data_IF_493392049263
#
_entry.id   IF_493392049263
#
_cell.length_a   1.000
_cell.length_b   1.000
_cell.length_c   1.000
_cell.angle_alpha   90.00
_cell.angle_beta   90.00
_cell.angle_gamma   90.00
#
_symmetry.space_group_name_H-M   'P 1'
#
loop_
_entity.id
_entity.type
_entity.pdbx_description
1 polymer ?
#
# COMPACT_ATOMS: atom_id res chain seq x y z
N UNK A 1 2.00 10.98 25.49
CA UNK A 1 2.57 9.71 25.12
C UNK A 1 1.62 8.31 25.01
N UNK A 2 1.79 7.65 23.84
CA UNK A 2 1.18 7.13 23.06
C UNK A 2 -0.50 6.04 23.64
N UNK A 3 -1.22 6.64 22.82
CA UNK A 3 -3.03 5.81 23.08
C UNK A 3 -3.64 5.01 21.78
N UNK A 4 -4.23 4.63 22.44
CA UNK A 4 -5.31 3.32 21.33
C UNK A 4 -5.65 4.65 20.10
N UNK A 5 -6.37 5.51 20.79
CA UNK A 5 -7.17 6.77 20.17
C UNK A 5 -6.25 7.25 18.50
N UNK A 6 -4.53 7.65 19.04
CA UNK A 6 -3.49 8.15 18.44
C UNK A 6 -3.26 7.05 17.43
N UNK A 7 -3.39 5.78 17.95
CA UNK A 7 -3.03 4.50 16.92
C UNK A 7 -3.99 4.37 15.70
N UNK A 8 -5.11 4.50 16.12
CA UNK A 8 -6.03 4.73 14.90
C UNK A 8 -6.45 6.13 14.09
N UNK A 9 -6.09 7.19 14.55
CA UNK A 9 -6.29 7.99 14.05
C UNK A 9 -4.82 7.51 12.89
N UNK A 10 -3.72 7.26 13.36
CA UNK A 10 -2.59 6.96 12.60
C UNK A 10 -3.17 5.94 11.52
N UNK A 11 -3.98 4.77 11.56
CA UNK A 11 -4.37 3.93 10.88
C UNK A 11 -4.72 4.75 9.85
N UNK A 12 -6.44 5.50 10.19
CA UNK A 12 -7.39 5.97 9.35
C UNK A 12 -6.56 7.08 8.36
N UNK A 13 -5.27 7.69 8.41
CA UNK A 13 -4.61 8.08 7.65
C UNK A 13 -3.61 7.09 6.60
N UNK A 14 -3.05 6.46 7.02
CA UNK A 14 -2.62 5.59 6.57
C UNK A 14 -3.65 4.82 5.30
N UNK A 15 -4.54 4.30 6.00
CA UNK A 15 -5.43 3.91 4.75
C UNK A 15 -6.35 4.61 4.13
N UNK A 16 -6.55 6.04 4.73
CA UNK A 16 -6.93 6.86 3.52
C UNK A 16 -5.48 7.72 2.76
N UNK A 17 -4.75 7.69 2.97
CA UNK A 17 -3.37 7.61 1.67
C UNK A 17 -3.91 6.59 0.58
N UNK A 18 -4.04 5.12 1.40
CA UNK A 18 -4.75 4.22 0.06
C UNK A 18 -5.64 4.37 -0.88
N UNK A 19 -6.54 4.94 -0.77
CA UNK A 19 -7.33 5.31 -1.17
C UNK A 19 -7.87 6.07 -2.02
N UNK A 20 -7.19 7.53 -1.25
CA UNK A 20 -6.32 8.85 -2.34
C UNK A 20 -5.41 8.47 -3.14
N UNK A 21 -4.74 7.58 -3.43
CA UNK A 21 -3.29 7.22 -4.35
C UNK A 21 -4.77 6.42 -5.33
N UNK A 22 -5.18 5.30 -4.73
CA UNK A 22 -5.92 4.79 -5.75
C UNK A 22 -6.89 5.05 -6.68
N UNK A 23 -7.49 6.11 -6.32
CA UNK A 23 -8.24 7.27 -6.73
C UNK A 23 -7.50 8.15 -7.54
N UNK A 24 -6.43 8.68 -7.20
CA UNK A 24 -5.78 9.35 -7.82
C UNK A 24 -5.07 8.84 -9.34
N UNK A 25 -5.18 7.61 -9.19
CA UNK A 25 -4.44 6.70 -10.44
C UNK A 25 -5.57 6.21 -11.17
N UNK A 26 -6.60 6.11 -10.36
CA UNK A 26 -7.62 5.65 -11.47
C UNK A 26 -8.32 7.13 -12.46
N UNK A 27 -8.63 8.33 -11.71
CA UNK A 27 -8.21 9.58 -12.62
C UNK A 27 -7.63 9.62 -13.46
N UNK A 28 -5.89 9.74 -12.83
CA UNK A 28 -5.22 10.24 -13.68
C UNK A 28 -4.81 8.95 -14.98
N UNK A 29 -4.98 7.65 -15.66
CA UNK A 29 -5.71 6.89 -15.98
C UNK A 29 -6.60 7.62 -17.20
N UNK A 30 -7.74 7.56 -16.55
CA UNK A 30 -8.76 8.30 -17.09
C UNK A 30 -8.45 9.59 -18.38
N UNK A 31 -7.87 10.38 -17.62
CA UNK A 31 -7.91 11.62 -18.31
C UNK A 31 -6.33 11.24 -18.98
N UNK A 32 -5.62 10.50 -19.01
CA UNK A 32 -4.68 10.02 -20.28
C UNK A 32 -5.18 8.90 -20.99
N UNK A 33 -6.11 8.26 -21.05
CA UNK A 33 -6.85 7.72 -21.84
C UNK A 33 -7.64 8.49 -23.01
N UNK A 34 -8.14 10.07 -22.43
CA UNK A 34 -9.20 11.20 -23.02
C UNK A 34 -7.83 11.62 -23.71
N UNK A 35 -6.56 12.09 -23.35
CA UNK A 35 -5.61 12.81 -24.30
C UNK A 35 -5.70 11.96 -25.38
N UNK A 36 -5.05 10.37 -24.97
CA UNK A 36 -4.69 9.61 -26.20
C UNK A 36 -5.27 9.76 -27.27
N UNK A 37 -6.68 9.85 -26.77
CA UNK A 37 -7.67 9.30 -27.93
C UNK A 37 -8.35 10.56 -28.22
N UNK A 38 -8.29 11.90 -28.42
CA UNK A 38 -7.94 13.43 -28.52
C UNK A 38 -7.05 13.65 -29.60
N UNK A 39 -5.85 13.32 -29.47
CA UNK A 39 -4.40 13.38 -29.67
C UNK A 39 -3.96 12.39 -30.81
N UNK A 40 -4.58 11.15 -30.95
CA UNK A 40 -4.49 9.97 -31.70
C UNK A 40 -3.01 9.75 -31.45
N UNK A 41 -2.68 9.67 -30.17
CA UNK A 41 -1.19 9.05 -29.72
C UNK A 41 -1.13 7.35 -29.32
N UNK A 42 -0.15 6.98 -29.63
CA UNK A 42 0.06 5.60 -29.39
C UNK A 42 0.47 5.21 -28.00
N UNK A 43 -0.10 3.97 -27.94
CA UNK A 43 0.48 3.49 -26.88
C UNK A 43 1.86 2.95 -25.69
N UNK A 44 2.52 2.86 -27.55
CA UNK A 44 4.03 3.18 -27.62
C UNK A 44 4.92 4.24 -27.24
N UNK A 45 3.97 5.63 -27.33
CA UNK A 45 4.39 6.85 -27.25
C UNK A 45 4.84 6.81 -25.95
N UNK A 46 5.93 7.53 -25.60
CA UNK A 46 7.31 7.87 -24.91
C UNK A 46 5.96 9.03 -23.29
N UNK A 47 6.05 8.60 -22.30
CA UNK A 47 5.45 9.51 -21.23
C UNK A 47 6.94 9.87 -20.26
N UNK A 48 6.96 11.06 -19.79
CA UNK A 48 8.17 11.72 -19.03
C UNK A 48 7.37 12.48 -18.49
N UNK A 49 8.04 12.04 -16.91
CA UNK A 49 8.00 13.19 -15.82
C UNK A 49 9.39 13.86 -15.34
N UNK A 50 9.20 15.37 -16.01
CA UNK A 50 10.15 16.03 -15.86
C UNK A 50 10.29 17.29 -14.56
N UNK A 51 11.17 17.64 -13.90
CA UNK A 51 11.15 18.56 -12.78
C UNK A 51 10.29 20.17 -13.79
N UNK A 52 9.07 20.58 -13.56
CA UNK A 52 9.08 21.83 -14.30
C UNK A 52 8.80 21.59 -15.95
N UNK A 53 8.88 22.99 -16.18
CA UNK A 53 8.45 22.51 -18.22
C UNK A 53 9.80 22.05 -18.97
N UNK A 54 9.04 21.27 -19.73
CA UNK A 54 10.88 20.32 -20.32
C UNK A 54 11.40 21.38 -21.46
N UNK A 55 12.84 20.98 -20.76
CA UNK A 55 14.31 22.20 -21.58
C UNK A 55 13.86 21.85 -23.01
N UNK A 56 13.85 22.46 -23.88
CA UNK A 56 14.20 22.46 -25.27
C UNK A 56 13.47 21.90 -25.99
N UNK A 57 14.05 20.96 -27.17
CA UNK A 57 13.63 19.68 -27.88
C UNK A 57 13.74 18.08 -27.37
N UNK A 58 12.70 17.22 -28.27
CA UNK A 58 12.36 16.13 -27.10
C UNK A 58 14.17 15.27 -26.66
N UNK A 59 14.87 15.56 -27.59
CA UNK A 59 16.25 14.58 -27.57
C UNK A 59 16.72 15.32 -25.61
N UNK A 60 16.61 16.82 -25.62
CA UNK A 60 17.40 17.55 -24.25
C UNK A 60 15.87 17.33 -23.24
N UNK A 61 14.67 16.98 -23.56
CA UNK A 61 13.59 16.65 -22.71
C UNK A 61 13.61 15.22 -21.82
N UNK A 62 14.63 14.24 -22.66
CA UNK A 62 14.80 13.07 -22.32
C UNK A 62 15.71 12.46 -21.41
N UNK A 63 16.64 13.61 -21.61
CA UNK A 63 18.00 13.81 -20.82
C UNK A 63 17.73 14.18 -19.35
N UNK A 64 16.65 15.18 -19.50
CA UNK A 64 16.08 15.77 -18.25
C UNK A 64 14.77 15.05 -17.70
N UNK A 65 14.51 14.22 -18.12
CA UNK A 65 13.55 13.31 -17.43
C UNK A 65 13.76 12.80 -16.09
N UNK A 66 13.09 12.69 -14.94
CA UNK A 66 13.24 12.06 -13.87
C UNK A 66 12.93 10.79 -14.17
N UNK A 67 12.04 10.34 -15.07
CA UNK A 67 11.10 8.94 -15.10
C UNK A 67 10.88 8.95 -16.78
N UNK A 68 11.38 8.32 -17.28
CA UNK A 68 10.45 7.82 -18.62
C UNK A 68 9.45 6.51 -18.86
N UNK A 69 8.39 6.36 -19.29
CA UNK A 69 7.88 5.20 -19.64
C UNK A 69 7.06 5.12 -21.03
N UNK A 70 6.77 4.51 -21.43
CA UNK A 70 5.07 4.35 -22.67
C UNK A 70 4.14 4.59 -21.79
N UNK A 71 3.30 5.21 -22.18
CA UNK A 71 1.74 5.41 -22.35
C UNK A 71 1.03 4.37 -21.68
N UNK A 72 1.04 3.55 -22.67
CA UNK A 72 0.78 1.51 -22.54
C UNK A 72 0.59 1.51 -21.07
N UNK A 73 2.17 0.93 -20.34
CA UNK A 73 3.03 0.60 -19.58
C UNK A 73 2.27 1.40 -18.41
N UNK A 74 2.44 3.08 -18.14
CA UNK A 74 1.39 3.94 -17.48
C UNK A 74 0.51 3.43 -17.42
N UNK A 75 -0.58 3.31 -17.83
CA UNK A 75 -2.15 2.92 -17.66
C UNK A 75 -2.12 1.87 -17.08
N UNK A 76 -1.19 0.90 -17.68
CA UNK A 76 -1.45 -0.30 -16.95
C UNK A 76 -1.02 -0.61 -15.64
N UNK A 77 0.11 0.14 -15.44
CA UNK A 77 0.60 -0.12 -13.91
C UNK A 77 -0.28 0.76 -13.28
N UNK A 78 -1.20 1.83 -13.52
CA UNK A 78 -2.10 2.53 -13.06
C UNK A 78 -3.45 1.98 -12.70
N UNK A 79 -4.08 0.50 -13.60
CA UNK A 79 -5.12 0.16 -13.41
C UNK A 79 -5.55 -0.35 -12.17
N UNK A 80 -6.65 -0.70 -11.65
CA UNK A 80 -7.12 -1.33 -10.32
C UNK A 80 -6.51 -2.36 -10.19
N UNK A 81 -5.80 -3.11 -8.87
CA UNK A 81 -5.41 -4.21 -8.33
C UNK A 81 -4.21 -4.23 -9.50
N UNK A 82 -3.66 -3.55 -9.84
CA UNK A 82 -2.22 -3.80 -10.79
C UNK A 82 -0.84 -2.99 -10.40
N UNK A 83 0.09 -2.66 -10.59
CA UNK A 83 1.47 -2.62 -10.05
C UNK A 83 1.22 -1.60 -9.30
N UNK A 84 0.63 -0.01 -9.16
CA UNK A 84 0.75 1.08 -8.29
C UNK A 84 -0.14 0.88 -7.80
N UNK A 85 -1.15 0.41 -7.47
CA UNK A 85 -2.33 0.16 -6.81
C UNK A 85 -1.97 -1.28 -5.56
N UNK A 86 -1.06 -2.39 -5.96
CA UNK A 86 -0.44 -2.87 -5.35
C UNK A 86 0.75 -2.47 -4.20
N UNK A 87 1.39 -1.53 -4.59
CA UNK A 87 2.07 -1.10 -4.17
C UNK A 87 1.72 -0.10 -3.52
N UNK A 88 0.90 1.10 -3.57
CA UNK A 88 0.51 1.47 -2.28
C UNK A 88 -0.43 0.72 -1.48
N UNK A 89 -1.25 -0.36 -1.35
CA UNK A 89 -1.58 -1.31 -0.64
C UNK A 89 -0.44 -1.90 0.48
N UNK A 90 0.16 -2.25 -0.45
CA UNK A 90 1.46 -3.32 0.37
C UNK A 90 2.24 -2.34 1.49
N UNK A 91 2.40 -1.09 0.76
CA UNK A 91 2.81 0.03 1.84
C UNK A 91 2.38 0.39 3.09
N UNK A 92 0.81 0.61 2.66
CA UNK A 92 0.03 0.54 3.82
C UNK A 92 0.02 -0.19 4.70
N UNK A 93 0.23 -1.73 4.65
CA UNK A 93 0.08 -2.64 5.71
C UNK A 93 1.57 -2.91 6.00
N UNK A 94 2.69 -2.58 5.42
CA UNK A 94 4.05 -2.59 6.11
C UNK A 94 4.23 -1.64 7.15
N UNK A 95 3.93 -0.39 6.42
CA UNK A 95 3.90 1.14 7.79
C UNK A 95 3.04 0.44 8.59
N UNK A 96 1.74 0.07 8.26
CA UNK A 96 1.11 0.20 9.45
C UNK A 96 1.65 -0.86 10.89
N UNK A 97 2.38 -2.18 10.49
CA UNK A 97 2.76 -3.03 11.25
C UNK A 97 4.31 -2.28 11.96
N UNK A 98 4.92 -1.52 11.25
CA UNK A 98 6.02 -0.58 11.65
C UNK A 98 5.33 -0.03 12.85
N UNK A 99 4.53 0.87 12.69
CA UNK A 99 4.16 2.18 13.41
C UNK A 99 3.97 1.27 14.66
N UNK A 100 3.21 -0.12 14.45
CA UNK A 100 2.68 -0.90 15.79
C UNK A 100 3.94 -0.69 16.53
N UNK A 101 4.58 -1.72 15.86
CA UNK A 101 5.56 -2.24 16.60
C UNK A 101 6.46 -1.69 17.18
N UNK A 102 6.87 -0.12 16.35
CA UNK A 102 7.96 0.65 17.03
C UNK A 102 7.71 1.48 17.66
N UNK A 103 6.47 2.69 17.64
CA UNK A 103 5.66 3.17 18.43
C UNK A 103 4.53 3.32 19.42
N UNK A 104 3.83 2.36 19.12
CA UNK A 104 2.53 1.92 19.87
C UNK A 104 2.76 0.73 20.58
N UNK A 105 3.43 -0.66 20.71
CA UNK A 105 3.27 -1.44 21.08
C UNK A 105 4.13 -1.73 22.57
N UNK A 106 4.85 -0.87 22.59
CA UNK A 106 5.69 -0.96 23.74
C UNK A 106 5.17 -0.18 24.81
N UNK A 107 4.79 1.38 24.21
CA UNK A 107 4.10 2.00 25.02
C UNK A 107 2.87 1.74 25.60
N UNK A 108 1.72 1.06 24.75
CA UNK A 108 0.38 0.98 25.32
C UNK A 108 0.70 -0.55 26.33
N UNK A 109 1.80 -1.17 26.38
CA UNK A 109 1.66 -2.35 27.26
C UNK A 109 1.86 -1.38 28.70
N UNK A 110 3.29 -0.86 29.18
CA UNK A 110 3.60 0.11 30.20
C UNK A 110 2.18 0.71 30.48
N UNK A 111 1.41 1.31 30.07
CA UNK A 111 0.67 2.01 30.66
C UNK A 111 -0.90 1.43 31.30
N UNK A 112 -1.21 -0.12 30.38
CA UNK A 112 -2.18 -0.91 30.80
C UNK A 112 -1.77 -1.75 31.77
N UNK A 113 -0.29 -1.73 32.41
CA UNK A 113 -0.20 -2.76 33.61
C UNK A 113 0.21 -3.92 32.91
N UNK A 114 -0.01 -4.16 31.64
CA UNK A 114 0.25 -5.40 30.44
C UNK A 114 1.31 -5.76 31.00
N UNK A 115 2.13 -6.94 30.70
CA UNK A 115 3.60 -7.24 30.63
C UNK A 115 4.27 -7.14 29.17
N UNK A 116 5.49 -6.92 29.36
CA UNK A 116 5.78 -7.03 27.90
C UNK A 116 5.61 -7.91 27.29
N UNK A 117 4.93 -8.70 26.27
CA UNK A 117 5.14 -9.66 25.76
C UNK A 117 3.48 -10.41 25.76
N UNK A 118 2.83 -9.97 26.28
CA UNK A 118 1.07 -10.47 26.90
C UNK A 118 0.14 -9.77 26.00
N UNK A 119 0.54 -8.55 25.56
CA UNK A 119 -0.61 -7.73 23.93
C UNK A 119 -0.43 -8.50 22.44
N UNK A 120 -0.69 -9.95 22.72
CA UNK A 120 -0.93 -10.98 21.74
C UNK A 120 -1.78 -10.64 20.88
N UNK A 121 -1.98 -10.11 19.60
CA UNK A 121 -2.81 -9.95 18.81
C UNK A 121 -2.61 -10.38 17.39
N UNK A 122 -3.55 -10.63 17.19
CA UNK A 122 -3.75 -11.93 15.82
C UNK A 122 -3.77 -11.62 14.65
N UNK A 123 -4.03 -10.36 14.77
CA UNK A 123 -4.13 -9.19 13.36
C UNK A 123 -3.01 -8.95 13.31
N UNK A 124 -2.11 -8.38 13.95
CA UNK A 124 -0.67 -8.08 14.07
C UNK A 124 0.56 -8.82 13.84
N UNK A 125 -0.12 -10.23 14.18
CA UNK A 125 0.68 -11.51 13.89
C UNK A 125 0.60 -11.71 12.75
N UNK A 126 -0.71 -11.87 11.80
CA UNK A 126 -0.62 -11.81 10.46
C UNK A 126 -0.49 -10.68 9.55
N UNK A 127 -0.23 -9.17 10.01
CA UNK A 127 0.41 -8.17 9.41
C UNK A 127 2.08 -8.78 9.18
N UNK A 128 2.75 -9.55 10.42
CA UNK A 128 3.56 -9.48 10.31
C UNK A 128 4.72 -10.66 9.36
N UNK A 129 3.37 -11.93 9.33
CA UNK A 129 3.71 -12.38 8.11
C UNK A 129 3.16 -12.25 6.55
N UNK A 130 2.45 -11.70 6.62
CA UNK A 130 2.21 -10.67 5.14
C UNK A 130 3.66 -9.94 4.80
N UNK A 131 3.79 -9.28 5.64
CA UNK A 131 4.60 -8.19 6.08
C UNK A 131 6.23 -8.96 4.94
N UNK A 132 6.25 -9.92 6.04
CA UNK A 132 7.69 -10.76 5.70
C UNK A 132 7.80 -10.76 4.12
N UNK A 133 6.31 -11.62 3.69
CA UNK A 133 6.16 -11.85 2.34
C UNK A 133 6.28 -10.86 1.03
N UNK A 134 5.97 -9.58 1.78
CA UNK A 134 6.00 -8.27 1.11
C UNK A 134 7.15 -8.02 0.62
N UNK A 135 7.95 -7.95 1.51
CA UNK A 135 9.39 -7.23 1.87
C UNK A 135 10.43 -8.24 1.09
N UNK A 136 10.37 -9.49 1.45
CA UNK A 136 11.19 -10.31 1.66
C UNK A 136 11.20 -11.15 0.29
N UNK A 137 10.21 -11.43 -0.23
CA UNK A 137 8.99 -12.95 -1.01
C UNK A 137 8.76 -11.83 -2.22
N UNK A 138 8.89 -10.78 -2.69
CA UNK A 138 8.61 -10.23 -4.00
C UNK A 138 6.71 -9.99 -4.01
N UNK A 139 6.00 -10.22 -2.74
CA UNK A 139 4.48 -10.54 -2.22
C UNK A 139 4.42 -11.69 -2.97
N UNK A 140 5.28 -12.61 -2.69
CA UNK A 140 4.49 -14.11 -3.28
C UNK A 140 4.14 -14.70 -1.57
N UNK A 141 3.31 -15.34 -1.54
CA UNK A 141 2.96 -15.76 0.08
C UNK A 141 3.87 -17.25 0.09
N UNK A 142 4.32 -16.83 1.53
CA UNK A 142 5.40 -18.19 2.00
C UNK A 142 4.67 -19.44 2.59
N UNK A 143 5.53 -20.09 3.11
CA UNK A 143 4.51 -21.16 3.98
C UNK A 143 3.81 -20.55 5.31
N UNK A 144 4.33 -19.38 5.77
CA UNK A 144 3.85 -18.86 6.73
C UNK A 144 2.67 -18.35 6.65
N UNK A 145 2.00 -17.67 5.80
CA UNK A 145 0.85 -17.40 5.63
C UNK A 145 -0.07 -18.59 6.11
N UNK A 146 -0.08 -19.89 6.13
CA UNK A 146 -0.89 -20.52 6.16
C UNK A 146 -1.25 -20.58 7.57
N UNK A 147 -0.65 -19.74 8.86
CA UNK A 147 -0.50 -19.78 10.14
C UNK A 147 -1.38 -18.34 10.24
N UNK A 148 -2.00 -17.68 9.22
CA UNK A 148 -2.75 -16.64 9.23
C UNK A 148 -3.98 -17.09 10.47
N UNK A 149 -4.30 -16.15 11.15
CA UNK A 149 -5.76 -16.79 12.12
C UNK A 149 -6.88 -15.88 11.65
N UNK A 150 -6.72 -14.18 11.06
CA UNK A 150 -7.72 -13.34 11.03
C UNK A 150 -7.32 -12.85 8.77
N UNK A 151 -6.67 -13.13 8.40
CA UNK A 151 -6.14 -12.54 6.98
C UNK A 151 -6.26 -13.94 6.40
N UNK A 152 -6.70 -14.53 6.39
CA UNK A 152 -7.12 -16.01 5.36
C UNK A 152 -6.99 -16.34 3.77
N UNK A 153 -6.74 -14.92 3.08
CA UNK A 153 -7.33 -15.04 2.02
C UNK A 153 -5.70 -15.59 1.39
N UNK A 154 -4.85 -15.89 1.60
CA UNK A 154 -3.25 -16.02 0.58
C UNK A 154 -3.00 -17.52 1.08
N UNK A 155 -2.73 -18.07 0.07
CA UNK A 155 -2.34 -19.60 0.05
C UNK A 155 -0.53 -19.42 -0.20
N UNK A 156 -0.04 -20.29 0.07
CA UNK A 156 1.63 -20.62 -0.35
C UNK A 156 1.59 -21.02 -1.73
N UNK A 157 3.09 -19.90 -2.01
CA UNK A 157 3.60 -19.54 -3.66
C UNK A 157 2.25 -18.78 -4.69
N UNK A 158 1.37 -18.47 -3.41
CA UNK A 158 0.63 -16.90 -4.93
C UNK A 158 1.53 -15.86 -4.40
N UNK A 159 0.46 -14.72 -5.20
CA UNK A 159 0.99 -13.51 -5.37
C UNK A 159 -0.01 -13.26 -4.37
N UNK A 160 0.55 -12.23 -3.80
CA UNK A 160 -0.02 -11.44 -2.31
C UNK A 160 -1.12 -10.01 -3.37
N UNK A 161 -2.18 -10.14 -3.64
CA UNK A 161 -2.99 -9.28 -4.02
C UNK A 161 -4.11 -8.70 -3.18
N UNK A 162 -3.42 -7.34 -2.77
CA UNK A 162 -4.51 -6.55 -1.88
C UNK A 162 -5.58 -5.71 -2.94
N UNK A 163 -6.74 -6.38 -2.77
CA UNK A 163 -8.17 -5.83 -3.19
C UNK A 163 -8.44 -4.66 -2.43
N UNK A 164 -9.28 -3.95 -2.85
CA UNK A 164 -10.01 -2.74 -1.71
C UNK A 164 -10.70 -3.79 -0.95
N UNK A 165 -11.10 -5.13 -1.14
CA UNK A 165 -11.92 -6.09 0.10
C UNK A 165 -11.69 -6.51 1.28
N UNK A 166 -10.28 -6.58 0.77
CA UNK A 166 -9.44 -7.50 1.49
C UNK A 166 -8.45 -6.15 2.30
N UNK A 167 -8.45 -4.93 1.91
CA UNK A 167 -7.82 -3.50 2.42
C UNK A 167 -8.72 -3.46 3.62
N UNK A 168 -9.98 -3.42 3.21
CA UNK A 168 -11.67 -3.22 4.10
C UNK A 168 -11.31 -3.91 5.12
N UNK A 169 -10.94 -5.65 5.00
CA UNK A 169 -11.38 -6.36 5.88
C UNK A 169 -10.09 -6.16 6.93
N UNK A 170 -8.82 -5.65 6.84
CA UNK A 170 -7.67 -5.79 7.45
C UNK A 170 -7.60 -4.60 8.22
N UNK A 171 -8.07 -3.29 7.61
CA UNK A 171 -8.56 -1.91 8.66
C UNK A 171 -9.41 -2.35 9.92
N UNK A 172 -10.71 -2.99 9.60
CA UNK A 172 -11.25 -3.41 10.07
C UNK A 172 -10.90 -4.41 11.61
N UNK A 173 -10.22 -5.37 10.71
CA UNK A 173 -9.83 -6.53 11.87
C UNK A 173 -9.04 -5.62 12.96
N UNK A 174 -8.35 -4.86 12.44
CA UNK A 174 -7.69 -3.72 13.45
C UNK A 174 -8.29 -2.68 14.21
N UNK A 175 -9.33 -2.22 13.28
CA UNK A 175 -9.93 -1.09 14.44
C UNK A 175 -10.60 -2.54 15.61
N UNK A 176 -11.37 -3.39 15.17
CA UNK A 176 -12.03 -4.07 16.27
C UNK A 176 -11.06 -4.61 17.34
N UNK A 177 -10.24 -5.39 16.92
CA UNK A 177 -9.15 -5.78 17.68
C UNK A 177 -8.87 -4.44 18.77
N UNK A 178 -8.38 -3.27 18.54
CA UNK A 178 -7.73 -2.60 19.47
C UNK A 178 -9.42 -1.59 19.80
N UNK A 179 -10.20 -1.75 19.62
CA UNK A 179 -11.61 -0.37 20.13
C UNK A 179 -11.80 -1.60 21.57
N UNK A 180 -11.30 -2.59 21.78
CA UNK A 180 -11.25 -3.24 22.85
C UNK A 180 -10.82 -2.89 24.20
N UNK A 181 -9.48 -2.01 23.74
CA UNK A 181 -8.91 -1.59 24.62
C UNK A 181 -8.80 0.19 24.99
N UNK A 182 -9.69 0.49 24.26
CA UNK A 182 -9.53 2.31 23.98
C UNK A 182 -11.24 2.80 25.50
#
# INVERSE_FOLDING_TARGET
>A
MATFVEFHEELDQLFGFYFDADMAFSMTKKYLTEIQQKQKISDSSTFMFGDGEPPGPPDQAILASLHSTTLGALKQRMSKNLSDSQRAAQAVLVFTFHIWEEKYRNSLVDKNGIALGTLDSDIMGDLRLIRNCIIHNKAIADNGVSRCKVIKHFLPGASIILTDAIMFEVIRAIRDEFSKWA
#
